data_IF_812375651953
#
_entry.id   IF_812375651953
#
_cell.length_a   1.000
_cell.length_b   1.000
_cell.length_c   1.000
_cell.angle_alpha   90.00
_cell.angle_beta   90.00
_cell.angle_gamma   90.00
#
_symmetry.space_group_name_H-M   'P 1'
#
loop_
_entity.id
_entity.type
_entity.pdbx_description
1 polymer ?
#
# COMPACT_ATOMS: atom_id res chain seq x y z
N UNK A 1 8.03 33.99 10.36
CA UNK A 1 6.26 34.25 10.26
C UNK A 1 5.69 35.25 10.47
N UNK A 2 6.28 36.62 11.64
CA UNK A 2 5.39 37.55 11.58
C UNK A 2 6.01 38.56 10.42
N UNK A 3 7.10 38.36 10.06
CA UNK A 3 7.91 39.22 8.86
C UNK A 3 6.92 38.64 7.62
N UNK A 4 6.41 37.98 6.96
CA UNK A 4 5.91 38.07 6.33
C UNK A 4 4.39 38.21 5.72
N UNK A 5 3.66 38.53 7.06
CA UNK A 5 2.36 39.40 6.97
C UNK A 5 2.40 40.96 6.98
N UNK A 6 3.19 41.79 7.49
CA UNK A 6 4.00 42.97 7.27
C UNK A 6 4.22 43.39 5.90
N UNK A 7 4.41 42.40 4.36
CA UNK A 7 4.78 43.01 3.47
C UNK A 7 3.52 42.78 2.74
N UNK A 8 2.38 42.62 3.06
CA UNK A 8 1.23 42.34 1.97
C UNK A 8 0.28 43.48 1.81
N UNK A 9 0.26 43.77 0.52
CA UNK A 9 -0.44 44.85 0.16
C UNK A 9 -2.24 44.18 0.66
N UNK A 10 -3.08 45.01 0.80
CA UNK A 10 -4.26 45.27 1.68
C UNK A 10 -5.31 43.95 1.66
N UNK A 11 -5.04 43.73 -0.29
CA UNK A 11 -6.17 42.52 -0.78
C UNK A 11 -5.71 40.87 -1.45
N UNK A 12 -4.79 40.46 -0.40
CA UNK A 12 -4.45 39.15 -0.54
C UNK A 12 -5.09 38.53 0.83
N UNK A 13 -5.79 37.68 0.08
CA UNK A 13 -6.47 36.54 0.84
C UNK A 13 -5.10 35.53 1.96
N UNK A 14 -6.30 35.32 2.87
CA UNK A 14 -5.83 34.84 3.83
C UNK A 14 -4.99 33.12 3.91
N UNK A 15 -6.33 32.67 2.67
CA UNK A 15 -5.64 31.42 2.48
C UNK A 15 -4.44 31.08 1.46
N UNK A 16 -3.87 32.02 1.54
CA UNK A 16 -2.64 32.36 0.66
C UNK A 16 -1.23 32.34 1.13
N UNK A 17 -1.66 32.08 3.09
CA UNK A 17 -0.19 32.20 3.78
C UNK A 17 -0.17 30.89 4.09
N UNK A 18 1.16 30.69 3.84
CA UNK A 18 2.14 29.88 3.84
C UNK A 18 2.22 29.86 5.45
N UNK A 19 1.62 28.93 6.58
CA UNK A 19 1.61 28.89 7.70
C UNK A 19 2.92 27.97 8.38
N UNK A 20 3.90 27.21 7.27
CA UNK A 20 4.54 26.35 7.61
C UNK A 20 6.12 26.99 7.03
N UNK A 21 7.06 27.17 8.49
CA UNK A 21 8.46 27.92 8.02
C UNK A 21 9.13 26.68 6.95
N UNK A 22 9.77 27.23 5.94
CA UNK A 22 10.16 26.54 4.96
C UNK A 22 11.16 24.79 5.73
N UNK A 23 11.64 25.09 6.29
CA UNK A 23 12.42 24.01 7.16
C UNK A 23 11.05 22.86 7.75
N UNK A 24 10.34 23.39 8.33
CA UNK A 24 8.66 22.67 9.15
C UNK A 24 8.30 22.01 7.71
N UNK A 25 8.22 22.70 7.07
CA UNK A 25 7.63 22.14 5.30
C UNK A 25 8.86 21.13 4.81
N UNK A 26 9.81 21.17 4.56
CA UNK A 26 10.75 20.48 4.47
C UNK A 26 10.64 19.12 5.13
N UNK A 27 10.87 19.12 6.45
CA UNK A 27 10.36 18.19 7.84
C UNK A 27 9.23 16.97 7.00
N UNK A 28 8.08 18.25 7.31
CA UNK A 28 6.53 16.89 6.52
C UNK A 28 6.98 16.92 5.14
N UNK A 29 7.37 16.96 4.31
CA UNK A 29 7.33 16.84 2.82
C UNK A 29 8.46 15.80 2.38
N UNK A 30 9.49 15.62 2.93
CA UNK A 30 10.76 14.95 2.72
C UNK A 30 10.85 13.63 3.86
N UNK A 31 11.26 14.53 4.75
CA UNK A 31 12.09 13.50 6.17
C UNK A 31 10.82 12.39 6.53
N UNK A 32 9.48 12.93 7.11
CA UNK A 32 8.30 12.46 7.59
C UNK A 32 7.44 11.63 6.62
N UNK A 33 8.06 11.47 5.49
CA UNK A 33 7.27 10.97 4.13
C UNK A 33 8.13 10.44 3.31
N UNK A 34 9.49 9.55 3.58
CA UNK A 34 10.31 8.99 3.27
C UNK A 34 10.10 7.60 3.21
N UNK A 35 8.70 7.02 3.03
CA UNK A 35 8.10 5.99 2.69
C UNK A 35 8.73 5.13 1.68
N UNK A 36 8.82 5.85 0.89
CA UNK A 36 9.19 5.07 -0.80
C UNK A 36 10.35 3.53 -0.22
N UNK A 37 9.99 2.60 -0.60
CA UNK A 37 10.59 1.31 -0.59
C UNK A 37 10.24 1.12 -2.11
N UNK A 38 10.88 0.37 -2.32
CA UNK A 38 11.28 -0.93 -3.97
C UNK A 38 10.34 -1.93 -3.82
N UNK A 39 9.54 -1.99 -3.75
CA UNK A 39 8.23 -3.19 -4.28
C UNK A 39 8.51 -4.09 -5.08
N UNK A 40 8.25 -5.48 -4.81
CA UNK A 40 8.68 -6.54 -5.91
C UNK A 40 7.85 -6.25 -7.04
N UNK A 41 8.51 -6.56 -8.17
CA UNK A 41 7.71 -6.27 -9.22
C UNK A 41 6.52 -7.41 -9.71
N UNK A 42 6.64 -8.70 -8.82
CA UNK A 42 5.49 -9.52 -8.98
C UNK A 42 4.48 -9.44 -8.43
N UNK A 43 3.91 -9.79 -8.62
CA UNK A 43 1.97 -9.90 -8.63
C UNK A 43 2.02 -10.84 -7.07
N UNK A 44 0.71 -10.39 -6.32
CA UNK A 44 0.66 -10.81 -5.25
C UNK A 44 0.10 -12.44 -5.77
N UNK A 45 -0.73 -12.57 -6.76
CA UNK A 45 -0.48 -13.92 -7.28
C UNK A 45 0.48 -14.89 -6.85
N UNK A 46 2.09 -13.92 -8.09
CA UNK A 46 3.37 -14.59 -7.97
C UNK A 46 3.77 -15.10 -7.01
N UNK A 47 3.80 -13.92 -5.83
CA UNK A 47 4.44 -14.09 -4.60
C UNK A 47 3.73 -15.33 -3.43
N UNK A 48 2.47 -15.73 -3.69
CA UNK A 48 1.99 -16.80 -3.45
C UNK A 48 1.77 -18.27 -3.64
N UNK A 49 1.89 -17.96 -5.01
CA UNK A 49 2.51 -19.23 -5.56
C UNK A 49 3.59 -19.52 -5.20
N UNK A 50 4.42 -18.85 -5.32
CA UNK A 50 5.94 -18.98 -4.66
C UNK A 50 5.84 -19.64 -3.03
N UNK A 51 5.18 -18.82 -2.24
CA UNK A 51 4.97 -19.39 -0.98
C UNK A 51 4.36 -20.61 -1.11
N UNK A 52 3.28 -21.14 -1.93
CA UNK A 52 2.79 -22.39 -2.02
C UNK A 52 3.88 -23.87 -2.54
N UNK A 53 4.78 -23.08 -3.10
CA UNK A 53 5.77 -23.90 -3.81
C UNK A 53 7.09 -24.32 -2.26
N UNK A 54 7.48 -23.19 -1.65
CA UNK A 54 8.04 -23.51 -0.37
C UNK A 54 7.95 -24.43 0.57
N UNK A 55 6.18 -24.21 0.97
CA UNK A 55 5.80 -25.03 2.09
C UNK A 55 4.57 -25.48 1.82
N UNK A 56 4.30 -26.07 1.06
CA UNK A 56 2.65 -26.48 0.48
C UNK A 56 1.93 -27.53 1.32
N UNK A 57 2.59 -28.02 2.42
CA UNK A 57 1.85 -28.63 3.48
C UNK A 57 1.84 -28.01 4.97
N UNK A 58 1.81 -26.48 4.74
CA UNK A 58 2.16 -25.41 6.00
C UNK A 58 0.28 -25.19 5.94
N UNK A 59 -0.03 -24.85 7.03
CA UNK A 59 -1.90 -24.01 6.95
C UNK A 59 -1.56 -23.01 6.51
N UNK A 60 -2.41 -22.85 5.81
CA UNK A 60 -2.53 -21.76 4.75
C UNK A 60 -3.54 -20.32 5.87
N UNK A 61 -4.97 -21.49 6.09
CA UNK A 61 -6.06 -20.77 6.49
C UNK A 61 -7.07 -21.66 7.20
N UNK A 62 -7.31 -21.46 8.47
CA UNK A 62 -8.33 -21.76 9.33
C UNK A 62 -9.35 -21.12 9.41
N UNK A 63 -10.56 -21.49 9.20
CA UNK A 63 -12.01 -20.93 9.44
C UNK A 63 -13.11 -22.57 10.12
N UNK A 64 -13.63 -22.04 10.99
CA UNK A 64 -14.64 -22.84 11.85
C UNK A 64 -14.25 -24.25 11.65
N UNK A 65 -12.76 -24.50 12.09
CA UNK A 65 -12.55 -25.83 12.13
C UNK A 65 -12.11 -26.59 10.92
N UNK A 66 -12.62 -25.98 10.06
CA UNK A 66 -11.62 -26.47 8.95
C UNK A 66 -10.22 -25.46 8.56
N UNK A 67 -9.18 -26.27 8.38
CA UNK A 67 -7.88 -25.89 7.86
C UNK A 67 -7.57 -26.41 6.50
N UNK A 68 -6.47 -25.37 5.73
CA UNK A 68 -6.17 -25.54 4.36
C UNK A 68 -5.05 -25.60 4.56
N UNK A 69 -3.98 -26.55 3.73
CA UNK A 69 -2.60 -26.12 3.20
C UNK A 69 -2.48 -24.86 2.32
N UNK A 70 -0.86 -24.70 2.00
CA UNK A 70 -1.06 -23.79 1.34
C UNK A 70 -1.60 -24.27 -0.66
N UNK A 71 -1.15 -25.57 -0.55
CA UNK A 71 -1.46 -26.24 -1.75
C UNK A 71 -2.66 -26.64 -2.13
N UNK A 72 -3.47 -26.98 -0.88
CA UNK A 72 -5.35 -26.81 -0.84
C UNK A 72 -6.03 -25.45 -1.27
N UNK A 73 -5.22 -24.48 -0.60
CA UNK A 73 -6.06 -23.29 -0.73
C UNK A 73 -6.06 -22.61 -2.25
N UNK A 74 -4.55 -23.07 -2.62
CA UNK A 74 -3.78 -22.36 -4.45
C UNK A 74 -4.64 -23.16 -5.10
N UNK A 75 -4.96 -24.73 -5.07
CA UNK A 75 -5.70 -25.51 -5.66
C UNK A 75 -7.26 -24.53 -6.14
N UNK A 76 -8.15 -24.82 -5.13
CA UNK A 76 -9.47 -24.00 -5.00
C UNK A 76 -9.37 -22.78 -5.62
N UNK A 77 -8.57 -21.99 -5.28
CA UNK A 77 -8.39 -20.60 -5.99
C UNK A 77 -8.23 -20.48 -7.56
N UNK A 78 -7.51 -21.31 -8.06
CA UNK A 78 -7.33 -21.71 -9.40
C UNK A 78 -8.32 -22.28 -10.28
N UNK A 79 -9.07 -23.13 -9.58
CA UNK A 79 -10.23 -23.76 -10.31
C UNK A 79 -11.08 -22.36 -10.44
N UNK A 80 -11.57 -21.88 -9.22
CA UNK A 80 -12.29 -20.82 -9.14
C UNK A 80 -11.91 -19.48 -10.83
N UNK A 81 -10.77 -19.57 -10.31
CA UNK A 81 -9.90 -18.37 -11.66
C UNK A 81 -9.92 -19.08 -12.92
N UNK A 82 -10.06 -20.46 -13.48
CA UNK A 82 -10.52 -20.45 -14.24
C UNK A 82 -11.93 -20.93 -15.14
N UNK A 83 -13.02 -21.25 -13.76
CA UNK A 83 -14.29 -21.34 -13.95
C UNK A 83 -14.79 -19.81 -14.66
N UNK A 84 -14.20 -18.42 -13.97
CA UNK A 84 -14.62 -17.47 -13.97
C UNK A 84 -13.71 -16.70 -15.81
N UNK A 85 -12.70 -17.22 -15.63
CA UNK A 85 -12.32 -17.06 -16.88
C UNK A 85 -12.86 -17.53 -18.24
N UNK A 86 -13.88 -18.66 -17.86
CA UNK A 86 -14.68 -19.71 -18.87
C UNK A 86 -16.23 -18.59 -19.26
N UNK A 87 -16.47 -18.22 -18.11
CA UNK A 87 -17.90 -17.23 -18.00
C UNK A 87 -17.55 -16.36 -18.84
N UNK A 88 -16.41 -15.46 -18.42
CA UNK A 88 -16.61 -13.75 -19.49
C UNK A 88 -15.88 -13.94 -20.64
#
# INVERSE_FOLDING_TARGET
MLEEITGLEQDQTISQFNLLLSEEKENILKHWNDTKRELPKESLRELFEKQVSKTPQAEALQFEGITLTYEELNKRANQLAHYLKKKT
#
